data_IF_889501243109
#
_entry.id   IF_889501243109
#
_cell.length_a   1.000
_cell.length_b   1.000
_cell.length_c   1.000
_cell.angle_alpha   90.00
_cell.angle_beta   90.00
_cell.angle_gamma   90.00
#
_symmetry.space_group_name_H-M   'P 1'
#
loop_
_entity.id
_entity.type
_entity.pdbx_description
1 polymer ?
#
# COMPACT_ATOMS: atom_id res chain seq x y z
N UNK A 1 -14.55 18.15 -4.93
CA UNK A 1 -15.00 19.61 -5.38
C UNK A 1 -12.85 19.99 -5.28
N UNK A 2 -12.55 20.24 -5.77
CA UNK A 2 -11.05 20.93 -5.43
C UNK A 2 -11.47 22.37 -6.44
N UNK A 3 -11.68 23.62 -5.58
CA UNK A 3 -11.35 25.00 -6.37
C UNK A 3 -10.31 25.47 -6.67
N UNK A 4 -9.59 25.38 -7.89
CA UNK A 4 -8.18 25.49 -8.36
C UNK A 4 -8.54 26.57 -9.56
N UNK A 5 -8.37 27.93 -9.75
CA UNK A 5 -8.01 28.53 -10.85
C UNK A 5 -8.57 28.70 -12.08
N UNK A 6 -9.99 29.23 -11.40
CA UNK A 6 -11.12 29.54 -11.93
C UNK A 6 -11.95 28.46 -12.63
N UNK A 7 -11.82 26.66 -12.13
CA UNK A 7 -12.18 25.82 -12.83
C UNK A 7 -12.49 24.87 -12.00
N UNK A 8 -13.77 24.36 -11.82
CA UNK A 8 -14.14 23.11 -11.29
C UNK A 8 -14.02 22.31 -11.57
N UNK A 9 -12.92 21.43 -11.35
CA UNK A 9 -13.45 19.80 -11.43
C UNK A 9 -14.10 18.89 -10.54
N UNK A 10 -15.14 18.34 -10.99
CA UNK A 10 -15.70 17.20 -9.94
C UNK A 10 -16.02 16.08 -10.61
N UNK A 11 -15.59 15.13 -10.00
CA UNK A 11 -15.01 13.29 -10.08
C UNK A 11 -16.58 12.85 -9.07
N UNK A 12 -17.20 12.01 -9.37
CA UNK A 12 -18.14 11.10 -8.31
C UNK A 12 -17.49 9.72 -8.42
N UNK A 13 -17.59 9.55 -7.08
CA UNK A 13 -16.43 7.58 -7.28
C UNK A 13 -17.53 6.79 -6.52
N UNK A 14 -18.11 5.94 -7.33
CA UNK A 14 -19.22 4.93 -6.65
C UNK A 14 -18.89 3.32 -6.56
N UNK A 15 -18.42 3.11 -5.47
CA UNK A 15 -17.92 1.64 -5.48
C UNK A 15 -19.10 0.72 -4.52
N UNK A 16 -19.81 -0.26 -5.20
CA UNK A 16 -20.06 -1.53 -4.87
C UNK A 16 -19.40 -2.61 -4.44
N UNK A 17 -19.94 -3.42 -3.35
CA UNK A 17 -18.63 -4.19 -2.63
C UNK A 17 -19.48 -5.62 -2.16
N UNK A 18 -18.68 -6.80 -2.17
CA UNK A 18 -19.72 -8.04 -1.81
C UNK A 18 -18.35 -8.61 -1.26
N UNK A 19 -18.24 -8.85 -0.15
CA UNK A 19 -17.35 -9.88 0.57
C UNK A 19 -18.18 -11.57 1.09
N UNK A 20 -16.90 -12.35 1.05
CA UNK A 20 -17.50 -13.71 1.78
C UNK A 20 -15.95 -14.21 2.40
N UNK A 21 -16.25 -14.29 3.53
CA UNK A 21 -14.85 -15.04 4.02
C UNK A 21 -15.14 -16.50 4.89
N UNK A 22 -14.85 -17.65 4.62
CA UNK A 22 -14.87 -18.17 5.79
C UNK A 22 -13.41 -19.00 6.54
N UNK A 23 -13.84 -19.40 7.81
CA UNK A 23 -12.78 -19.48 8.69
C UNK A 23 -12.72 -20.85 9.29
N UNK A 24 -11.73 -21.82 9.09
CA UNK A 24 -11.83 -22.85 9.81
C UNK A 24 -10.39 -23.34 10.57
N UNK A 25 -10.91 -23.64 11.95
CA UNK A 25 -9.75 -23.55 12.93
C UNK A 25 -9.89 -24.78 13.80
N UNK A 26 -8.65 -25.36 14.32
CA UNK A 26 -8.44 -26.49 15.56
C UNK A 26 -7.40 -25.32 16.19
N UNK A 27 -7.19 -26.71 17.59
CA UNK A 27 -5.92 -26.06 18.14
C UNK A 27 -4.46 -25.43 17.83
N UNK A 28 -4.14 -26.01 16.41
CA UNK A 28 -2.83 -26.03 16.24
C UNK A 28 -2.76 -24.89 14.46
N UNK A 29 -4.29 -25.20 13.70
CA UNK A 29 -4.06 -24.67 12.72
C UNK A 29 -5.83 -23.36 12.52
N UNK A 30 -5.40 -22.53 11.84
CA UNK A 30 -6.36 -21.81 11.26
C UNK A 30 -6.51 -21.12 10.55
N UNK A 31 -7.67 -21.67 9.00
CA UNK A 31 -7.28 -21.46 7.21
C UNK A 31 -8.27 -20.55 7.56
N UNK A 32 -7.90 -19.32 6.79
CA UNK A 32 -8.84 -18.30 6.39
C UNK A 32 -8.76 -18.19 4.78
N UNK A 33 -10.18 -18.30 4.38
CA UNK A 33 -10.03 -18.11 2.51
C UNK A 33 -11.26 -16.86 2.96
N UNK A 34 -10.88 -16.13 1.82
CA UNK A 34 -11.93 -15.40 1.46
C UNK A 34 -11.41 -14.27 0.28
N UNK A 35 -12.82 -13.36 -0.45
CA UNK A 35 -12.50 -12.60 -1.69
C UNK A 35 -13.75 -11.46 -1.64
N UNK A 36 -13.25 -10.10 -2.07
CA UNK A 36 -14.06 -9.56 -2.29
C UNK A 36 -14.33 -8.81 -3.74
N UNK A 37 -15.18 -8.92 -4.33
CA UNK A 37 -15.91 -8.64 -5.47
C UNK A 37 -15.91 -6.99 -5.62
N UNK A 38 -15.63 -6.03 -6.19
CA UNK A 38 -15.84 -4.93 -6.23
C UNK A 38 -16.55 -4.20 -8.03
N UNK A 39 -17.14 -3.56 -7.70
CA UNK A 39 -17.42 -2.51 -8.87
C UNK A 39 -17.42 -1.22 -9.04
N UNK A 40 -16.49 -0.51 -9.72
CA UNK A 40 -16.08 0.61 -9.25
C UNK A 40 -16.65 1.40 -10.88
N UNK A 41 -17.33 2.60 -10.65
CA UNK A 41 -17.96 3.36 -11.70
C UNK A 41 -16.70 3.98 -12.86
N UNK A 42 -15.68 3.98 -12.57
CA UNK A 42 -14.52 4.02 -13.28
C UNK A 42 -13.94 3.00 -13.59
N UNK A 43 -14.37 1.28 -13.90
CA UNK A 43 -14.10 0.68 -14.04
C UNK A 43 -14.87 -0.28 -14.72
N UNK A 44 -14.62 -1.03 -15.91
CA UNK A 44 -15.62 -1.24 -16.68
C UNK A 44 -15.98 -2.78 -16.49
N UNK A 45 -15.39 -3.55 -15.81
CA UNK A 45 -15.20 -5.20 -15.07
C UNK A 45 -15.16 -4.93 -13.73
N UNK A 46 -15.60 -6.32 -13.23
CA UNK A 46 -15.59 -6.62 -11.96
C UNK A 46 -14.27 -6.60 -11.35
N UNK A 47 -13.90 -6.08 -10.05
CA UNK A 47 -12.59 -6.25 -9.64
C UNK A 47 -12.93 -8.02 -8.44
N UNK A 48 -11.71 -8.66 -8.70
CA UNK A 48 -11.75 -9.74 -7.50
C UNK A 48 -10.33 -9.48 -6.55
N UNK A 49 -11.11 -9.18 -5.01
CA UNK A 49 -9.79 -9.09 -4.50
C UNK A 49 -9.28 -10.41 -3.68
N UNK A 50 -9.15 -11.52 -3.95
CA UNK A 50 -8.66 -12.88 -3.32
C UNK A 50 -8.02 -12.39 -1.60
N UNK A 51 -8.36 -13.38 -0.87
CA UNK A 51 -7.55 -13.23 0.82
C UNK A 51 -7.37 -14.68 0.84
N UNK A 52 -6.47 -14.86 1.40
CA UNK A 52 -6.17 -16.28 2.25
C UNK A 52 -5.19 -16.23 3.76
N UNK A 53 -5.49 -16.58 4.80
CA UNK A 53 -4.54 -16.65 5.82
C UNK A 53 -4.29 -18.17 6.23
N UNK A 54 -3.02 -18.50 6.58
CA UNK A 54 -2.71 -19.94 7.08
C UNK A 54 -1.94 -19.54 8.81
N UNK A 55 -2.64 -19.86 9.51
CA UNK A 55 -1.80 -19.76 10.99
C UNK A 55 -1.38 -21.06 11.81
N UNK A 56 -0.43 -20.71 12.28
CA UNK A 56 -0.12 -22.20 12.44
C UNK A 56 0.08 -21.98 14.06
N UNK A 57 0.00 -22.72 14.97
CA UNK A 57 0.15 -22.79 16.85
C UNK A 57 1.16 -24.03 16.84
N UNK A 58 2.69 -23.12 16.60
CA UNK A 58 3.82 -24.40 16.62
C UNK A 58 4.13 -24.53 18.14
N UNK A 59 3.58 -23.97 18.82
CA UNK A 59 3.55 -24.17 20.59
C UNK A 59 2.35 -23.29 21.28
N UNK A 60 2.12 -23.28 22.45
CA UNK A 60 1.50 -22.05 23.13
C UNK A 60 1.85 -20.66 22.79
N UNK A 61 3.29 -20.49 22.82
CA UNK A 61 3.83 -19.17 22.78
C UNK A 61 4.50 -18.89 21.14
N UNK A 62 4.52 -19.64 20.69
CA UNK A 62 5.09 -19.26 18.55
C UNK A 62 4.07 -19.45 17.94
N UNK A 63 3.51 -18.47 17.30
CA UNK A 63 2.66 -18.54 16.42
C UNK A 63 2.94 -18.41 15.14
N UNK A 64 3.17 -18.71 13.66
CA UNK A 64 3.55 -18.34 12.65
C UNK A 64 2.16 -18.14 11.82
N UNK A 65 2.42 -17.34 11.21
CA UNK A 65 1.17 -16.52 9.97
C UNK A 65 1.58 -16.71 8.82
N UNK A 66 1.08 -17.18 7.88
CA UNK A 66 1.32 -17.07 6.18
C UNK A 66 -0.07 -16.02 5.57
N UNK A 67 -0.16 -15.01 4.93
CA UNK A 67 -1.23 -14.34 4.62
C UNK A 67 -1.05 -13.81 3.14
N UNK A 68 -1.68 -13.86 2.33
CA UNK A 68 -1.87 -13.25 0.91
C UNK A 68 -3.11 -12.65 0.76
N UNK A 69 -2.79 -11.42 -0.09
CA UNK A 69 -4.00 -10.34 -0.14
C UNK A 69 -3.77 -10.06 -1.51
N UNK A 70 -4.66 -10.21 -2.19
CA UNK A 70 -4.96 -8.92 -3.14
C UNK A 70 -5.61 -7.79 -3.65
N UNK A 71 -5.56 -6.70 -4.12
CA UNK A 71 -5.52 -5.13 -3.62
C UNK A 71 -5.85 -4.88 -5.03
N UNK A 72 -6.73 -3.95 -5.35
CA UNK A 72 -6.07 -2.56 -6.23
C UNK A 72 -6.62 -1.14 -5.57
N UNK A 73 -6.52 -0.37 -6.61
CA UNK A 73 -6.40 1.74 -6.65
C UNK A 73 -7.35 1.90 -8.13
N UNK A 74 -7.99 2.55 -7.68
CA UNK A 74 -9.22 2.74 -9.08
C UNK A 74 -8.22 4.18 -9.98
N UNK A 75 -8.22 4.48 -11.29
CA UNK A 75 -7.29 5.30 -11.53
C UNK A 75 -8.91 6.86 -11.44
N UNK A 76 -8.24 7.05 -10.12
CA UNK A 76 -8.87 8.98 -9.74
C UNK A 76 -7.92 9.63 -9.63
N UNK A 77 -9.03 10.96 -10.36
CA UNK A 77 -8.12 12.35 -10.46
C UNK A 77 -7.68 12.83 -9.29
N UNK A 78 -8.22 12.72 -8.29
CA UNK A 78 -7.96 12.82 -7.20
C UNK A 78 -7.32 12.26 -6.26
N UNK A 79 -6.03 12.02 -5.20
CA UNK A 79 -5.62 11.41 -4.61
C UNK A 79 -6.28 11.73 -2.74
N UNK A 80 -6.30 10.64 -2.06
CA UNK A 80 -6.83 11.04 -0.58
C UNK A 80 -5.67 12.03 -0.30
N UNK A 81 -4.45 12.15 -0.54
CA UNK A 81 -3.43 12.39 -0.30
C UNK A 81 -3.32 14.09 -1.09
N UNK A 82 -4.30 14.76 -1.59
CA UNK A 82 -4.91 15.96 -1.57
C UNK A 82 -3.92 17.47 -0.94
N UNK A 83 -3.80 17.16 0.37
CA UNK A 83 -2.81 17.63 1.11
C UNK A 83 -1.44 18.53 0.55
N UNK A 84 -0.96 17.27 0.26
CA UNK A 84 0.68 17.30 0.20
C UNK A 84 0.79 18.34 -1.21
N UNK A 85 -0.05 18.34 -2.22
CA UNK A 85 0.20 18.78 -3.38
C UNK A 85 0.05 20.84 -3.24
N UNK A 86 -0.45 21.53 -2.40
CA UNK A 86 -0.38 22.30 -1.74
C UNK A 86 0.78 23.29 -0.85
N UNK A 87 1.40 22.70 -0.35
CA UNK A 87 2.36 22.91 0.78
C UNK A 87 3.70 24.04 -0.25
N UNK A 88 3.68 23.74 -1.61
CA UNK A 88 4.63 24.58 -2.14
C UNK A 88 4.26 25.81 -3.00
N UNK A 89 2.93 26.20 -2.84
CA UNK A 89 2.21 27.49 -3.92
C UNK A 89 2.33 26.93 -5.20
N UNK A 90 2.50 25.82 -5.75
CA UNK A 90 2.98 25.52 -7.62
C UNK A 90 1.23 25.32 -7.90
N UNK A 91 0.95 25.94 -8.89
CA UNK A 91 -0.35 25.66 -9.68
C UNK A 91 -0.22 24.49 -10.08
N UNK A 92 -0.70 23.29 -9.85
CA UNK A 92 -0.25 21.89 -10.26
C UNK A 92 -2.14 21.46 -10.87
N UNK A 93 -1.85 21.25 -12.26
CA UNK A 93 -3.17 20.38 -12.78
C UNK A 93 -2.77 19.41 -13.02
N UNK A 94 -3.50 18.15 -12.71
CA UNK A 94 -3.21 16.65 -13.12
C UNK A 94 -4.22 16.37 -13.77
N UNK A 95 -3.71 15.62 -15.14
CA UNK A 95 -5.03 14.77 -16.29
C UNK A 95 -4.84 13.16 -16.01
N UNK A 96 -5.65 12.49 -16.36
CA UNK A 96 -5.53 11.14 -16.16
C UNK A 96 -5.09 11.01 -17.81
N UNK A 97 -4.49 9.80 -18.35
CA UNK A 97 -3.89 9.34 -19.40
C UNK A 97 -4.71 8.05 -19.92
N UNK A 98 -5.43 9.03 -21.31
CA UNK A 98 -6.39 8.14 -21.62
C UNK A 98 -7.21 6.59 -21.53
N UNK A 99 -5.61 5.71 -21.68
CA UNK A 99 -6.04 4.55 -21.67
C UNK A 99 -5.55 3.97 -19.48
N UNK A 100 -5.71 5.12 -18.69
CA UNK A 100 -5.09 4.69 -17.48
C UNK A 100 -6.37 3.19 -16.83
N UNK A 101 -5.26 2.43 -16.96
CA UNK A 101 -6.17 1.09 -16.04
C UNK A 101 -5.65 1.38 -13.83
N UNK A 102 -6.68 0.45 -13.61
CA UNK A 102 -6.35 0.21 -12.41
C UNK A 102 -4.87 -0.19 -11.79
N UNK A 103 -4.45 0.02 -10.79
CA UNK A 103 -3.40 -0.33 -10.43
C UNK A 103 -3.64 -1.51 -9.35
N UNK A 104 -3.23 -2.83 -9.40
CA UNK A 104 -3.66 -3.76 -8.99
C UNK A 104 -2.15 -4.60 -7.92
N UNK A 105 -2.56 -4.81 -6.84
CA UNK A 105 -1.19 -5.36 -5.56
C UNK A 105 -1.67 -6.70 -5.66
N UNK A 106 -0.18 -7.94 -4.91
CA UNK A 106 -0.77 -9.21 -4.42
C UNK A 106 0.44 -8.77 -3.56
N UNK A 107 0.21 -9.08 -2.46
CA UNK A 107 0.81 -9.37 -1.52
C UNK A 107 1.13 -10.23 -0.58
N UNK A 108 1.88 -11.15 -0.36
CA UNK A 108 2.43 -12.05 0.93
C UNK A 108 3.19 -11.76 1.26
N UNK A 109 2.69 -12.03 2.74
CA UNK A 109 3.83 -12.02 4.26
C UNK A 109 3.68 -13.08 5.32
N UNK A 110 4.94 -13.85 5.80
CA UNK A 110 4.83 -14.79 7.04
C UNK A 110 5.56 -14.25 8.04
N UNK A 111 4.65 -14.09 9.10
CA UNK A 111 5.36 -13.74 10.55
C UNK A 111 5.68 -15.21 11.19
N UNK A 112 6.08 -14.40 12.47
CA UNK A 112 6.44 -15.13 13.59
C UNK A 112 6.16 -14.22 14.79
N UNK A 113 5.22 -14.76 15.96
CA UNK A 113 4.67 -14.07 17.20
C UNK A 113 5.27 -14.59 18.12
N UNK A 114 6.01 -14.40 18.91
CA UNK A 114 6.25 -15.37 20.03
C UNK A 114 6.38 -14.43 21.13
N UNK A 115 5.42 -14.97 22.49
CA UNK A 115 5.60 -14.64 23.64
C UNK A 115 6.45 -15.83 24.85
N UNK A 116 6.80 -14.60 25.57
CA UNK A 116 7.64 -15.11 26.73
C UNK A 116 7.54 -14.46 27.63
N UNK A 117 7.97 -15.03 28.79
CA UNK A 117 7.13 -14.79 30.47
C UNK A 117 9.20 -14.76 31.36
N UNK A 118 9.57 -13.46 31.79
CA UNK A 118 10.87 -13.95 32.61
C UNK A 118 10.31 -13.34 33.81
N UNK A 119 9.99 -14.18 34.90
CA UNK A 119 9.39 -14.00 36.28
C UNK A 119 8.57 -12.56 35.93
N UNK A 120 8.54 -11.97 36.64
CA UNK A 120 7.40 -9.83 36.15
C UNK A 120 7.39 -9.61 35.21
N UNK A 121 8.52 -9.77 33.69
CA UNK A 121 8.09 -8.89 32.80
C UNK A 121 7.74 -10.05 31.44
N UNK A 122 6.83 -9.84 30.89
CA UNK A 122 5.91 -10.72 30.19
C UNK A 122 6.77 -9.66 28.50
N UNK A 123 6.99 -10.78 27.17
CA UNK A 123 7.89 -10.40 26.29
C UNK A 123 6.68 -10.86 25.21
N UNK A 124 6.61 -9.59 23.93
CA UNK A 124 6.41 -10.14 22.46
C UNK A 124 7.55 -9.98 21.53
N UNK A 125 7.62 -10.98 20.98
CA UNK A 125 8.43 -10.22 19.89
C UNK A 125 8.16 -11.21 18.75
N UNK A 126 7.49 -9.58 17.48
CA UNK A 126 6.70 -10.34 16.03
C UNK A 126 8.06 -9.63 14.97
N UNK A 127 8.30 -10.77 14.22
CA UNK A 127 8.90 -10.84 13.09
C UNK A 127 7.94 -11.49 11.80
N UNK A 128 7.85 -9.98 10.91
CA UNK A 128 7.24 -10.31 9.88
C UNK A 128 8.01 -10.21 8.72
N UNK A 129 8.11 -10.88 7.60
CA UNK A 129 8.65 -10.62 6.14
C UNK A 129 7.44 -10.57 5.37
N UNK A 130 7.71 -8.98 4.25
CA UNK A 130 6.65 -9.25 3.28
C UNK A 130 7.28 -8.59 1.85
N UNK A 131 6.86 -9.08 1.16
CA UNK A 131 6.72 -8.97 -0.49
C UNK A 131 5.61 -8.57 -1.43
N UNK A 132 5.74 -7.48 -1.73
CA UNK A 132 4.50 -6.93 -2.71
C UNK A 132 4.38 -6.48 -3.96
N UNK A 133 3.62 -7.23 -5.30
CA UNK A 133 4.05 -7.20 -6.35
C UNK A 133 2.71 -5.96 -6.90
N UNK A 134 3.27 -5.03 -7.44
CA UNK A 134 2.55 -3.53 -7.62
C UNK A 134 2.54 -4.27 -9.37
N UNK A 135 1.17 -3.99 -9.84
CA UNK A 135 1.22 -3.87 -11.73
C UNK A 135 0.12 -2.29 -11.77
N UNK A 136 0.30 -2.03 -13.09
CA UNK A 136 -0.29 -0.94 -13.48
C UNK A 136 0.24 0.56 -12.26
N UNK A 137 1.25 0.44 -12.08
CA UNK A 137 1.58 1.65 -10.82
C UNK A 137 1.26 2.64 -11.57
N UNK A 138 0.44 3.83 -11.09
CA UNK A 138 0.23 5.12 -10.63
C UNK A 138 1.81 5.76 -10.71
N UNK A 139 2.05 6.44 -12.05
CA UNK A 139 3.25 7.50 -12.03
C UNK A 139 2.83 8.68 -13.01
N UNK A 140 3.28 9.59 -12.40
CA UNK A 140 2.74 10.97 -13.18
C UNK A 140 4.64 11.37 -13.66
N UNK A 141 4.02 12.07 -14.63
CA UNK A 141 4.83 12.96 -15.54
C UNK A 141 4.24 14.63 -16.06
N UNK A 142 5.24 15.02 -16.04
CA UNK A 142 4.71 16.68 -16.41
C UNK A 142 5.15 16.41 -18.25
N UNK A 143 3.89 17.08 -18.60
CA UNK A 143 3.41 17.33 -19.86
C UNK A 143 4.37 18.86 -19.89
N UNK A 144 3.72 19.88 -19.09
CA UNK A 144 3.94 21.20 -19.74
C UNK A 144 4.40 21.61 -18.10
N UNK A 145 5.64 22.12 -18.19
CA UNK A 145 6.43 22.97 -16.90
C UNK A 145 5.85 23.75 -16.23
N UNK A 146 5.23 24.82 -17.43
CA UNK A 146 4.20 25.53 -16.89
C UNK A 146 3.05 26.24 -18.12
N UNK A 147 1.80 26.43 -18.18
CA UNK A 147 1.25 26.81 -19.34
C UNK A 147 1.35 28.43 -19.09
N UNK A 148 0.53 29.07 -20.15
CA UNK A 148 0.71 30.99 -20.52
C UNK A 148 -0.18 31.18 -18.74
N UNK A 149 -0.83 30.47 -17.95
CA UNK A 149 -1.24 31.24 -16.95
C UNK A 149 0.06 30.73 -15.52
N UNK A 150 1.02 29.87 -15.77
CA UNK A 150 1.58 29.83 -14.75
C UNK A 150 1.41 28.24 -14.32
N UNK A 151 0.53 26.97 -14.66
CA UNK A 151 -0.04 26.23 -13.99
C UNK A 151 0.98 25.14 -14.37
N UNK A 152 1.32 24.45 -13.98
CA UNK A 152 2.15 22.61 -14.06
C UNK A 152 1.39 21.90 -14.80
N UNK A 153 1.43 20.92 -15.69
CA UNK A 153 0.44 20.44 -16.51
C UNK A 153 1.18 19.08 -15.83
N UNK A 154 0.58 17.98 -15.28
CA UNK A 154 0.61 16.62 -15.11
C UNK A 154 0.11 15.69 -15.86
N UNK A 155 0.42 14.34 -16.36
CA UNK A 155 -0.39 13.32 -16.55
C UNK A 155 -0.09 12.23 -15.87
N UNK A 156 -1.30 11.67 -15.21
CA UNK A 156 -0.98 10.31 -14.25
C UNK A 156 -1.34 9.53 -15.36
N UNK A 157 -0.38 8.45 -15.39
CA UNK A 157 -0.53 7.23 -16.40
C UNK A 157 0.17 5.90 -15.35
N UNK A 158 0.19 5.02 -16.24
CA UNK A 158 0.25 3.88 -16.17
C UNK A 158 1.99 3.32 -16.08
N UNK A 159 2.54 3.65 -14.72
CA UNK A 159 4.15 3.22 -15.17
C UNK A 159 3.88 1.35 -14.95
N UNK A 160 4.77 0.44 -15.77
CA UNK A 160 5.07 -0.77 -15.71
C UNK A 160 4.50 -1.87 -14.14
N UNK A 161 5.70 -1.90 -13.70
CA UNK A 161 5.31 -3.04 -12.56
C UNK A 161 5.90 -2.52 -11.46
N UNK A 162 6.07 -2.36 -10.51
CA UNK A 162 6.63 -2.57 -9.02
C UNK A 162 6.71 -3.20 -7.74
N UNK A 163 7.87 -3.39 -6.97
CA UNK A 163 8.02 -4.50 -6.00
C UNK A 163 8.10 -3.64 -4.59
N UNK A 164 7.84 -4.06 -3.85
CA UNK A 164 8.08 -3.85 -2.36
C UNK A 164 7.92 -4.58 -1.43
N UNK A 165 9.24 -5.06 -0.59
CA UNK A 165 9.81 -6.69 0.23
C UNK A 165 11.05 -5.62 1.24
N UNK A 166 10.33 -6.57 2.40
CA UNK A 166 10.96 -6.12 3.86
C UNK A 166 11.21 -6.77 4.59
N UNK A 167 11.38 -6.45 5.61
CA UNK A 167 10.54 -7.20 7.03
C UNK A 167 11.11 -6.34 8.03
N UNK A 168 9.75 -6.14 9.15
CA UNK A 168 9.56 -5.56 10.46
C UNK A 168 9.91 -6.50 11.88
N UNK A 169 10.08 -6.29 12.37
CA UNK A 169 10.78 -6.44 13.80
C UNK A 169 10.20 -5.48 14.64
N UNK A 170 9.52 -6.24 16.22
CA UNK A 170 8.77 -5.28 16.93
C UNK A 170 8.84 -6.15 17.72
N UNK A 171 9.47 -5.49 19.24
CA UNK A 171 9.77 -5.68 20.36
C UNK A 171 9.13 -5.24 21.36
N UNK A 172 8.13 -6.04 22.58
CA UNK A 172 7.00 -5.65 23.11
C UNK A 172 7.47 -6.08 25.09
N UNK A 173 7.80 -4.88 25.81
CA UNK A 173 8.21 -5.89 26.94
C UNK A 173 7.52 -5.05 28.36
N UNK A 174 7.01 -5.94 29.14
CA UNK A 174 5.78 -4.93 30.27
C UNK A 174 6.38 -5.63 31.56
N UNK A 175 7.15 -4.87 32.31
CA UNK A 175 7.18 -5.44 34.02
C UNK A 175 5.92 -5.06 34.68
N UNK A 176 5.77 -6.34 35.00
CA UNK A 176 4.35 -6.14 36.13
C UNK A 176 3.03 -5.34 35.38
N UNK A 177 2.67 -4.53 35.89
CA UNK A 177 1.45 -3.03 35.27
C UNK A 177 1.73 -2.21 35.47
N UNK A 178 3.25 -1.39 35.82
CA UNK A 178 3.94 -0.54 36.25
C UNK A 178 4.69 0.43 34.77
N UNK A 179 5.35 -0.49 33.87
CA UNK A 179 6.18 -0.05 33.15
C UNK A 179 5.52 -0.81 31.33
N UNK A 180 5.61 -0.29 30.27
CA UNK A 180 5.21 -0.95 29.22
C UNK A 180 6.10 -0.11 28.24
N UNK A 181 7.00 -0.80 27.24
CA UNK A 181 8.13 -0.67 26.41
C UNK A 181 7.97 -1.22 25.04
N UNK A 182 7.75 -0.73 24.19
CA UNK A 182 7.76 -0.85 22.78
C UNK A 182 8.37 0.00 21.99
N UNK A 183 9.24 -1.28 20.76
CA UNK A 183 10.63 -0.56 20.16
C UNK A 183 9.62 -1.24 18.10
N UNK A 184 10.14 -0.69 17.55
CA UNK A 184 10.14 -1.27 16.00
C UNK A 184 11.50 -1.28 15.41
N UNK A 185 11.35 -1.92 14.43
CA UNK A 185 12.66 -1.68 13.21
C UNK A 185 11.44 -1.93 12.06
N UNK A 186 12.11 -1.26 10.95
CA UNK A 186 11.44 -1.56 9.56
C UNK A 186 12.78 -1.64 8.87
N UNK A 187 13.18 -2.90 7.88
CA UNK A 187 13.80 -2.58 7.11
C UNK A 187 13.06 -2.93 5.27
N UNK A 188 13.21 -1.92 4.14
CA UNK A 188 12.48 -2.31 3.47
C UNK A 188 13.11 -1.78 1.75
N UNK A 189 12.35 -2.47 0.88
CA UNK A 189 13.05 -1.62 0.26
C UNK A 189 12.26 -1.58 -1.44
N UNK A 190 11.82 -0.73 -1.97
CA UNK A 190 11.05 -0.74 -3.03
C UNK A 190 11.34 -0.07 -4.63
N UNK A 191 11.08 -1.00 -5.42
CA UNK A 191 11.66 -0.96 -7.11
C UNK A 191 10.90 -1.10 -7.90
N UNK A 192 10.56 0.03 -9.18
CA UNK A 192 10.10 -0.09 -10.14
C UNK A 192 11.13 -1.14 -11.35
N UNK A 193 10.28 -2.27 -11.82
CA UNK A 193 10.62 -2.94 -12.84
C UNK A 193 11.91 -2.22 -13.66
N UNK A 194 11.25 -1.36 -14.41
CA UNK A 194 11.67 -0.19 -15.38
C UNK A 194 11.80 0.82 -15.11
N UNK A 195 12.76 1.86 -15.39
CA UNK A 195 13.11 3.12 -14.48
C UNK A 195 12.02 4.38 -15.07
N UNK A 196 11.58 5.21 -14.32
CA UNK A 196 10.78 5.78 -14.66
C UNK A 196 11.21 7.40 -14.58
N UNK A 197 10.83 8.27 -15.55
CA UNK A 197 11.33 9.32 -15.86
C UNK A 197 10.33 10.12 -14.86
N UNK A 198 10.59 11.14 -14.48
CA UNK A 198 9.91 11.92 -13.32
C UNK A 198 9.97 12.99 -14.05
N UNK A 199 10.56 13.90 -14.71
CA UNK A 199 11.03 15.34 -15.14
C UNK A 199 12.35 15.28 -16.61
N UNK A 200 11.85 15.93 -17.03
CA UNK A 200 12.73 15.77 -18.28
C UNK A 200 14.13 15.86 -17.95
N UNK A 201 13.85 16.75 -16.96
CA UNK A 201 15.63 17.38 -16.42
C UNK A 201 16.62 15.93 -15.51
N UNK A 202 15.96 15.22 -15.35
CA UNK A 202 15.88 14.14 -14.07
C UNK A 202 16.35 12.85 -14.77
N UNK A 203 17.19 12.59 -14.14
CA UNK A 203 17.47 10.72 -14.87
C UNK A 203 16.57 9.95 -14.41
N UNK A 204 16.30 8.89 -14.90
CA UNK A 204 14.60 8.09 -14.98
C UNK A 204 15.37 6.90 -13.48
N UNK A 205 14.63 6.97 -12.75
CA UNK A 205 14.85 6.33 -11.58
C UNK A 205 13.88 4.99 -11.31
N UNK A 206 14.61 4.00 -10.66
CA UNK A 206 13.78 2.37 -10.53
C UNK A 206 13.51 2.68 -8.63
N UNK A 207 13.53 3.61 -7.84
CA UNK A 207 13.39 3.64 -6.79
C UNK A 207 11.83 4.17 -6.56
N UNK A 208 10.86 3.20 -6.14
CA UNK A 208 9.25 3.18 -6.30
C UNK A 208 8.55 4.68 -4.89
N UNK A 209 8.92 4.03 -4.01
CA UNK A 209 9.19 4.96 -3.00
C UNK A 209 10.33 5.75 -2.15
N UNK A 210 9.75 7.01 -2.45
CA UNK A 210 10.68 8.16 -1.36
C UNK A 210 10.55 7.69 0.12
N UNK A 211 10.10 6.69 0.32
CA UNK A 211 10.37 6.27 2.34
C UNK A 211 11.87 6.10 2.38
N UNK A 212 12.31 6.25 3.87
CA UNK A 212 13.61 5.62 3.92
C UNK A 212 13.48 3.62 4.41
N UNK A 213 14.59 3.47 3.97
CA UNK A 213 15.21 2.07 3.42
C UNK A 213 14.93 1.22 4.77
N UNK A 214 15.14 2.43 6.28
CA UNK A 214 15.44 1.55 7.34
C UNK A 214 14.70 2.56 8.20
N UNK A 215 13.82 2.12 8.92
CA UNK A 215 12.92 3.42 10.39
C UNK A 215 12.42 2.49 11.15
#
# INVERSE_FOLDING_TARGET
>A
HALGYNTITKQTVRTSSMLFQNEWKNEHWGILLGGRFDKHNLINHLIFSPRANLRFNATQNIHLRLTYAGGFRAPQTFDEDLHTSMAGGERIKTYLAKNLKEERSNSLSLSADMYYNFGNVQTNILIETFYTHLNNVFAQRVLNDHDENGIRILERFNANQATVWGMNIEGKAVYSKWISMQSGLTIQRSQYKEAVEWDEDAPAEKKFLRTPNIY
#
